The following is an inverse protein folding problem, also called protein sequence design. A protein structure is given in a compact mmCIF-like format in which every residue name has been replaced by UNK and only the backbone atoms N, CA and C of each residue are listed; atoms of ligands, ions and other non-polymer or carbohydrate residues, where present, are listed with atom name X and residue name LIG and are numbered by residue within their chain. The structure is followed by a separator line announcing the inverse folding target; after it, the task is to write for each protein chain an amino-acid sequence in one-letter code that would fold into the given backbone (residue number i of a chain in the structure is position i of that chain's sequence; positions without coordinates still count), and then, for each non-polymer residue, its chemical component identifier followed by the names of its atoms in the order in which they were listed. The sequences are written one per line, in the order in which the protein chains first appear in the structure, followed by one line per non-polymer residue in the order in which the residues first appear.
data_IF_155337810268
#
_entry.id   IF_155337810268
#
_cell.length_a   1.000
_cell.length_b   1.000
_cell.length_c   1.000
_cell.angle_alpha   90.00
_cell.angle_beta   90.00
_cell.angle_gamma   90.00
#
_symmetry.space_group_name_H-M   'P 1'
#
loop_
_entity.id
_entity.type
_entity.pdbx_description
1 polymer ?
#
# COMPACT_ATOMS: atom_id res chain seq x y z
N UNK A 1 -18.60 2.41 13.69
CA UNK A 1 -17.16 1.66 12.76
C UNK A 1 -16.49 2.80 11.99
N UNK A 2 -17.11 2.96 11.19
CA UNK A 2 -16.96 4.07 9.93
C UNK A 2 -16.38 5.39 10.69
N UNK A 3 -17.07 6.33 11.45
CA UNK A 3 -16.46 7.10 12.00
C UNK A 3 -15.80 7.21 12.99
N UNK A 4 -15.57 6.51 13.52
CA UNK A 4 -14.33 6.16 14.62
C UNK A 4 -12.77 5.98 13.47
N UNK A 5 -13.10 4.83 12.24
CA UNK A 5 -12.08 5.24 11.89
C UNK A 5 -11.47 6.63 10.76
N UNK A 6 -12.70 7.16 10.77
CA UNK A 6 -12.45 8.71 9.89
C UNK A 6 -12.10 9.36 10.97
N UNK A 7 -12.42 9.62 12.02
CA UNK A 7 -11.68 10.26 12.94
C UNK A 7 -10.27 9.98 13.27
N UNK A 8 -9.94 9.03 13.39
CA UNK A 8 -8.39 8.43 13.56
C UNK A 8 -7.72 8.93 12.81
N UNK A 9 -7.81 8.59 11.03
CA UNK A 9 -7.42 8.97 10.22
C UNK A 9 -7.05 10.65 9.92
N UNK A 10 -8.17 11.41 10.14
CA UNK A 10 -7.71 12.82 10.34
C UNK A 10 -6.68 12.94 11.63
N UNK A 11 -6.81 12.51 12.32
CA UNK A 11 -5.82 12.46 13.69
C UNK A 11 -4.44 12.01 13.07
N UNK A 12 -4.33 10.62 12.69
CA UNK A 12 -3.01 10.45 12.30
C UNK A 12 -2.82 11.25 10.78
N UNK A 13 -3.53 11.61 10.04
CA UNK A 13 -2.59 13.04 9.04
C UNK A 13 -2.34 13.97 9.54
N UNK A 14 -3.01 14.95 10.75
CA UNK A 14 -2.07 15.76 11.69
C UNK A 14 -0.78 15.09 12.05
N UNK A 15 -1.04 14.27 12.56
CA UNK A 15 0.06 13.80 13.15
C UNK A 15 1.58 14.32 12.26
N UNK A 16 1.30 13.47 11.24
CA UNK A 16 2.15 13.05 9.92
C UNK A 16 2.72 14.41 9.66
N UNK A 17 1.92 15.68 9.47
CA UNK A 17 2.20 17.08 9.46
C UNK A 17 3.08 17.88 10.71
N UNK A 18 3.04 17.07 11.58
CA UNK A 18 3.43 17.87 12.74
C UNK A 18 5.11 17.14 12.70
N UNK A 19 5.01 15.62 12.65
CA UNK A 19 6.44 15.37 12.54
C UNK A 19 7.09 15.76 10.91
N UNK A 20 6.85 15.84 9.73
CA UNK A 20 7.20 16.37 8.76
C UNK A 20 7.94 17.54 9.35
N UNK A 21 7.05 18.92 9.86
CA UNK A 21 7.69 20.02 10.30
C UNK A 21 9.03 19.81 11.17
N UNK A 22 8.55 19.16 12.34
CA UNK A 22 9.99 18.12 13.14
C UNK A 22 10.93 17.62 12.55
N UNK A 23 11.33 17.11 10.91
CA UNK A 23 11.88 16.77 10.60
C UNK A 23 12.69 17.39 9.68
N UNK A 24 12.06 18.77 9.02
CA UNK A 24 12.63 20.02 8.08
C UNK A 24 13.23 20.73 9.41
N UNK A 25 13.21 20.90 10.51
CA UNK A 25 14.26 20.92 11.88
C UNK A 25 15.18 20.61 12.56
N UNK A 26 14.97 19.33 11.93
CA UNK A 26 16.10 18.29 12.55
C UNK A 26 17.46 18.95 12.25
N UNK A 27 18.54 18.79 13.46
CA UNK A 27 19.69 19.74 13.46
C UNK A 27 20.61 18.39 13.22
N UNK A 28 20.60 17.05 12.43
CA UNK A 28 21.39 16.35 11.94
C UNK A 28 20.94 15.24 11.45
N UNK A 29 21.51 14.49 10.69
CA UNK A 29 21.04 13.75 10.09
C UNK A 29 20.69 12.58 10.65
N UNK A 30 21.16 11.76 11.83
CA UNK A 30 20.66 11.24 12.50
C UNK A 30 19.23 11.43 13.70
N UNK A 31 18.76 12.67 13.96
CA UNK A 31 17.65 13.20 14.28
C UNK A 31 16.52 13.11 13.06
N UNK A 32 16.80 13.43 11.86
CA UNK A 32 16.07 13.47 10.73
C UNK A 32 15.69 11.60 10.70
N UNK A 33 17.22 10.97 10.59
CA UNK A 33 16.37 9.61 9.95
C UNK A 33 15.43 8.73 11.41
N UNK A 34 15.59 9.21 12.90
CA UNK A 34 14.63 8.98 13.73
C UNK A 34 13.15 9.11 13.51
N UNK A 35 13.16 10.17 13.07
CA UNK A 35 12.07 11.16 12.66
C UNK A 35 11.52 10.83 10.86
N UNK A 36 12.04 10.63 10.45
CA UNK A 36 11.71 9.47 9.30
C UNK A 36 10.95 8.07 9.51
N UNK A 37 11.11 7.29 10.47
CA UNK A 37 10.94 5.87 11.03
C UNK A 37 9.93 6.07 11.72
N UNK A 38 10.04 7.16 12.36
CA UNK A 38 8.34 7.25 12.57
C UNK A 38 7.53 8.48 11.79
N UNK A 39 7.72 8.67 11.01
CA UNK A 39 6.81 9.13 9.23
C UNK A 39 6.48 7.80 8.56
N UNK A 40 7.74 6.78 8.50
CA UNK A 40 7.26 5.23 8.03
C UNK A 40 6.41 4.68 8.78
N UNK A 41 6.35 4.35 10.30
CA UNK A 41 5.66 3.54 10.63
C UNK A 41 3.65 4.37 10.65
N UNK A 42 4.22 6.07 10.74
CA UNK A 42 2.48 6.71 10.60
C UNK A 42 1.84 6.07 9.02
N UNK A 43 2.77 6.19 8.08
CA UNK A 43 2.18 6.00 6.95
C UNK A 43 1.65 5.05 7.11
N UNK A 44 2.49 3.60 7.34
CA UNK A 44 1.68 2.26 7.49
C UNK A 44 0.34 2.30 8.06
N UNK A 45 0.11 3.31 9.36
CA UNK A 45 -0.77 3.32 10.05
C UNK A 45 -2.24 3.73 9.27
N UNK A 46 -1.99 5.01 8.62
CA UNK A 46 -2.50 5.77 7.80
C UNK A 46 -2.93 4.58 6.56
N UNK A 47 -2.28 3.96 5.48
CA UNK A 47 -2.64 3.18 4.79
C UNK A 47 -3.55 2.11 5.37
N UNK A 48 -3.17 1.45 6.60
CA UNK A 48 -3.91 0.38 7.29
C UNK A 48 -5.62 0.81 6.95
N UNK A 49 -5.52 2.27 8.00
CA UNK A 49 -6.43 2.86 8.10
C UNK A 49 -7.41 3.19 6.91
N UNK A 50 -6.71 3.82 5.71
CA UNK A 50 -7.51 3.60 4.27
C UNK A 50 -7.79 2.67 3.87
N UNK A 51 -7.38 1.30 4.65
CA UNK A 51 -7.74 -0.37 3.13
C UNK A 51 -9.12 -0.77 4.36
N UNK A 52 -9.00 -0.31 6.07
CA UNK A 52 -10.23 -0.29 6.77
C UNK A 52 -11.41 0.45 6.55
N UNK A 53 -11.49 1.90 5.95
CA UNK A 53 -12.23 2.86 5.58
C UNK A 53 -12.81 2.34 4.25
N UNK A 54 -11.76 1.66 3.66
CA UNK A 54 -12.59 0.99 1.98
C UNK A 54 -13.98 0.41 2.08
N UNK A 55 -13.83 -0.86 2.87
CA UNK A 55 -15.14 -1.90 3.27
C UNK A 55 -14.00 -2.99 2.54
N UNK A 56 -13.37 -3.24 1.40
CA UNK A 56 -12.65 -3.79 0.97
C UNK A 56 -11.62 -4.88 0.98
N UNK A 57 -11.68 -5.13 2.56
CA UNK A 57 -10.19 -5.99 3.63
C UNK A 57 -10.31 -7.51 2.85
N UNK A 58 -9.16 -7.56 2.21
CA UNK A 58 -9.37 -9.41 1.62
C UNK A 58 -9.25 -10.13 2.93
N UNK A 59 -9.41 -11.42 2.62
CA UNK A 59 -9.50 -12.50 4.10
C UNK A 59 -7.95 -12.80 3.87
N UNK A 60 -6.88 -12.23 3.23
CA UNK A 60 -5.44 -12.37 3.54
C UNK A 60 -4.76 -11.01 3.40
N UNK A 61 -4.07 -10.71 4.67
CA UNK A 61 -3.12 -9.42 4.05
C UNK A 61 -1.48 -9.95 4.13
N UNK A 62 -0.84 -9.99 3.42
CA UNK A 62 0.54 -10.12 3.79
C UNK A 62 1.24 -9.00 3.62
N UNK A 63 1.51 -7.48 2.65
CA UNK A 63 1.89 -6.42 2.72
C UNK A 63 1.10 -5.77 2.02
N UNK A 64 0.93 -4.09 2.03
CA UNK A 64 1.05 -3.15 1.34
C UNK A 64 2.02 -3.36 0.20
N UNK A 65 1.78 -3.01 -1.47
CA UNK A 65 2.95 -3.07 -2.56
C UNK A 65 2.32 -1.46 -3.33
N UNK A 66 3.82 -1.77 -4.26
CA UNK A 66 3.09 -0.73 -5.24
C UNK A 66 3.58 -1.14 -6.88
N UNK A 67 3.00 -0.72 -7.92
CA UNK A 67 2.99 -1.32 -9.03
C UNK A 67 4.52 -0.56 -9.43
N UNK A 68 5.62 -1.09 -9.79
CA UNK A 68 7.09 -0.36 -10.49
C UNK A 68 7.00 -0.27 -11.67
N UNK A 69 6.07 -0.63 -12.46
CA UNK A 69 6.19 -0.71 -13.81
C UNK A 69 4.77 -0.16 -14.79
N UNK A 70 4.82 0.24 -15.64
CA UNK A 70 3.64 0.86 -16.35
C UNK A 70 3.17 -0.09 -17.40
N UNK A 71 1.99 0.01 -17.81
CA UNK A 71 1.15 -0.81 -18.69
C UNK A 71 1.28 -2.17 -17.87
N UNK A 72 1.10 -2.47 -16.58
CA UNK A 72 1.06 -3.85 -15.93
C UNK A 72 0.38 -4.53 -16.58
N UNK A 73 -0.04 -5.71 -16.63
CA UNK A 73 -1.17 -6.67 -16.72
C UNK A 73 -1.41 -7.40 -15.61
N UNK A 74 -2.83 -6.94 -15.16
CA UNK A 74 -3.30 -7.80 -13.68
C UNK A 74 -4.52 -8.57 -14.24
N UNK A 75 -4.42 -9.89 -13.93
CA UNK A 75 -4.92 -10.91 -14.99
C UNK A 75 -5.64 -12.04 -13.79
N UNK A 76 -6.74 -12.26 -13.88
CA UNK A 76 -7.64 -13.49 -13.39
C UNK A 76 -6.93 -14.54 -12.93
N UNK A 77 -5.51 -15.12 -13.35
CA UNK A 77 -5.39 -16.44 -12.95
C UNK A 77 -3.71 -15.84 -13.14
N UNK A 78 -2.93 -16.70 -11.93
CA UNK A 78 -1.27 -16.66 -12.05
C UNK A 78 -0.46 -17.41 -13.04
N UNK A 79 -1.24 -16.86 -14.45
CA UNK A 79 -0.64 -17.54 -16.04
C UNK A 79 -0.60 -16.35 -16.65
N UNK A 80 0.29 -16.28 -17.76
CA UNK A 80 0.72 -15.53 -18.63
C UNK A 80 -0.48 -15.43 -19.83
N UNK A 81 -1.96 -16.91 -19.74
CA UNK A 81 -3.02 -17.09 -20.18
C UNK A 81 -4.17 -16.64 -19.78
N UNK A 82 -3.72 -16.14 -18.13
CA UNK A 82 -5.14 -15.72 -17.91
C UNK A 82 -5.86 -14.65 -18.23
N UNK A 83 -7.11 -14.29 -18.51
CA UNK A 83 -7.92 -13.01 -18.62
C UNK A 83 -7.80 -11.65 -17.90
N UNK A 84 -6.73 -10.61 -19.02
CA UNK A 84 -7.08 -9.51 -18.55
C UNK A 84 -8.10 -8.90 -17.87
N UNK A 85 -7.90 -8.52 -16.91
CA UNK A 85 -9.05 -7.66 -15.80
C UNK A 85 -8.50 -6.36 -15.77
N UNK A 86 -7.92 -5.68 -16.10
CA UNK A 86 -6.92 -4.31 -15.94
C UNK A 86 -5.31 -4.21 -16.44
N UNK A 87 -5.20 -2.96 -16.65
CA UNK A 87 -3.83 -2.00 -16.89
C UNK A 87 -3.46 -1.14 -15.98
N UNK A 88 -2.27 -1.67 -15.40
CA UNK A 88 -1.76 -0.74 -13.88
C UNK A 88 -0.88 -0.32 -14.44
N UNK A 89 -0.98 1.10 -13.83
CA UNK A 89 0.57 1.81 -14.20
C UNK A 89 1.52 2.01 -13.03
N UNK A 90 2.50 2.84 -12.97
CA UNK A 90 3.29 2.65 -12.87
C UNK A 90 3.12 3.69 -10.61
N UNK A 91 3.22 3.37 -9.55
CA UNK A 91 2.89 4.09 -8.55
C UNK A 91 0.94 3.34 -8.11
N UNK A 92 0.83 2.94 -8.85
CA UNK A 92 -0.71 1.92 -8.56
C UNK A 92 -0.52 1.58 -6.59
N UNK A 93 -0.92 1.51 -6.21
CA UNK A 93 -0.98 0.95 -4.55
C UNK A 93 -1.81 0.12 -4.52
N UNK A 94 -1.20 -1.00 -4.13
CA UNK A 94 -2.11 -2.91 -4.24
C UNK A 94 -1.67 -3.20 -2.80
N UNK A 95 -2.22 -3.76 -2.55
CA UNK A 95 -2.42 -4.84 -0.94
C UNK A 95 -2.05 -6.76 -2.02
N UNK A 96 -1.00 -7.14 -0.96
CA UNK A 96 -0.35 -8.33 -1.72
C UNK A 96 -1.48 -9.15 -0.77
N UNK A 97 -2.04 -10.71 -1.73
CA UNK A 97 -3.12 -11.27 -1.04
C UNK A 97 -2.36 -12.52 -0.35
N UNK A 98 -1.38 -12.67 -1.74
CA UNK A 98 -0.73 -14.05 -2.22
C UNK A 98 0.36 -13.99 -2.81
N UNK A 99 1.34 -15.05 -2.70
CA UNK A 99 2.83 -15.13 -3.50
C UNK A 99 2.21 -17.14 -3.78
N UNK A 100 2.39 -16.99 -4.94
CA UNK A 100 2.04 -18.46 -5.80
C UNK A 100 3.05 -18.27 -7.11
N UNK A 101 4.53 -19.40 -7.16
CA UNK A 101 5.37 -18.93 -7.77
C UNK A 101 6.21 -17.58 -8.66
N UNK A 102 6.07 -17.39 -9.30
CA UNK A 102 6.19 -16.06 -10.07
C UNK A 102 5.11 -15.03 -10.34
N UNK A 103 3.95 -15.65 -9.42
CA UNK A 103 3.20 -14.89 -9.25
C UNK A 103 2.50 -14.29 -8.02
N UNK A 104 1.87 -12.61 -7.89
CA UNK A 104 1.87 -12.17 -6.50
C UNK A 104 0.53 -12.09 -7.19
N UNK A 105 -0.45 -12.66 -5.56
CA UNK A 105 -1.77 -12.20 -5.71
C UNK A 105 -1.96 -10.60 -5.21
N UNK A 106 -3.28 -10.12 -5.87
CA UNK A 106 -3.12 -8.51 -5.37
C UNK A 106 -4.96 -8.75 -4.93
N UNK A 107 -5.42 -7.59 -4.31
CA UNK A 107 -6.53 -6.70 -4.31
C UNK A 107 -6.25 -5.37 -4.14
N UNK A 108 -6.53 -4.14 -5.31
CA UNK A 108 -7.24 -3.06 -5.37
C UNK A 108 -8.01 -2.67 -4.54
N UNK A 109 -7.87 -1.49 -3.70
CA UNK A 109 -8.71 -0.70 -3.02
C UNK A 109 -10.34 -1.01 -3.65
N UNK A 110 -10.94 -0.94 -4.64
CA UNK A 110 -11.61 -1.25 -4.77
C UNK A 110 -12.81 -2.52 -4.68
N UNK A 111 -11.77 -3.44 -4.34
CA UNK A 111 -11.99 -4.85 -4.13
C UNK A 111 -11.11 -6.29 -4.84
N UNK A 112 -11.17 -5.33 -6.16
CA UNK A 112 -11.05 -6.38 -7.25
C UNK A 112 -9.78 -6.99 -7.27
N UNK A 113 -9.55 -8.86 -7.25
CA UNK A 113 -8.75 -9.31 -6.91
C UNK A 113 -7.91 -9.97 -8.45
N UNK A 114 -7.17 -10.35 -8.40
CA UNK A 114 -6.42 -10.70 -9.30
C UNK A 114 -4.93 -10.59 -9.29
N UNK A 115 -3.83 -11.05 -10.43
CA UNK A 115 -2.63 -11.66 -10.02
C UNK A 115 -1.76 -10.83 -11.30
N UNK A 116 -0.26 -10.07 -10.76
CA UNK A 116 0.53 -9.48 -11.36
C UNK A 116 1.87 -10.75 -11.24
N UNK A 117 2.70 -10.78 -12.49
CA UNK A 117 4.35 -10.99 -12.37
C UNK A 117 5.00 -10.03 -11.39
N UNK A 118 5.74 -11.06 -10.59
CA UNK A 118 6.24 -10.73 -9.27
C UNK A 118 7.01 -9.62 -9.11
N UNK A 119 7.41 -9.41 -10.60
CA UNK A 119 8.71 -8.18 -10.91
C UNK A 119 8.20 -6.49 -11.26
N UNK A 120 7.10 -7.03 -11.54
CA UNK A 120 6.31 -5.72 -11.64
C UNK A 120 5.70 -4.79 -10.14
N UNK A 121 5.85 -5.80 -8.98
CA UNK A 121 5.42 -5.15 -7.45
C UNK A 121 6.40 -4.94 -6.82
N UNK A 122 6.96 -4.44 -6.11
CA UNK A 122 7.46 -3.86 -5.21
C UNK A 122 6.07 -3.81 -3.72
N UNK A 123 7.00 -4.82 -2.74
CA UNK A 123 6.10 -4.96 -1.28
C UNK A 123 6.84 -4.22 -0.53
N UNK A 124 6.45 -3.51 0.24
CA UNK A 124 6.38 -2.58 1.19
C UNK A 124 6.58 -3.18 2.61
N UNK A 125 7.86 -3.90 2.64
CA UNK A 125 7.63 -5.11 3.93
C UNK A 125 8.55 -4.46 4.75
#
# INVERSE_FOLDING_TARGET
MEEILTALMEQEQQAVEKYKDIARRARSSTERDLINRILAQKNFEIETLRLLCSGNVPDRFIAFGTIIDDEVNFRDAPSPSGSLLAVLDRGTPVILTERRGNWVGLQLYDGKSGWVFKDYVRAND
#
